data_IF_732057683002
#
_entry.id   IF_732057683002
#
_cell.length_a   1.000
_cell.length_b   1.000
_cell.length_c   1.000
_cell.angle_alpha   90.00
_cell.angle_beta   90.00
_cell.angle_gamma   90.00
#
_symmetry.space_group_name_H-M   'P 1'
#
loop_
_entity.id
_entity.type
_entity.pdbx_description
1 polymer ?
#
# COMPACT_ATOMS: atom_id res chain seq x y z
N UNK A 1 -2.38 17.46 -3.88
CA UNK A 1 -2.68 17.02 -2.67
C UNK A 1 -2.95 15.50 -2.80
N UNK A 2 -1.97 14.98 -1.83
CA UNK A 2 -1.89 13.10 -2.34
C UNK A 2 -3.14 12.56 -1.46
N UNK A 3 -3.42 11.31 -2.59
CA UNK A 3 -5.16 10.94 -2.38
C UNK A 3 -4.24 9.93 -1.24
N UNK A 4 -4.56 9.85 0.01
CA UNK A 4 -4.02 8.84 1.13
C UNK A 4 -5.15 7.69 0.49
N UNK A 5 -6.38 8.20 0.42
CA UNK A 5 -7.63 6.97 0.76
C UNK A 5 -7.66 5.95 -0.36
N UNK A 6 -7.13 6.75 -1.59
CA UNK A 6 -6.94 6.02 -3.06
C UNK A 6 -6.06 4.83 -2.87
N UNK A 7 -4.78 5.24 -2.01
CA UNK A 7 -3.59 4.39 -1.96
C UNK A 7 -3.99 3.11 -1.21
N UNK A 8 -5.00 2.90 0.03
CA UNK A 8 -5.21 2.41 0.57
C UNK A 8 -6.40 1.28 -0.31
N UNK A 9 -7.60 1.97 -1.03
CA UNK A 9 -8.19 1.39 -1.92
C UNK A 9 -7.07 0.80 -2.78
N UNK A 10 -6.33 0.91 -3.68
CA UNK A 10 -4.91 0.71 -4.56
C UNK A 10 -4.35 -0.26 -3.69
N UNK A 11 -4.00 -0.57 -2.57
CA UNK A 11 -2.88 -1.25 -2.14
C UNK A 11 -3.72 -2.44 -1.64
N UNK A 12 -5.18 -2.28 -1.45
CA UNK A 12 -6.19 -3.35 -1.01
C UNK A 12 -6.88 -4.04 -2.78
N UNK A 13 -6.65 -3.35 -3.40
CA UNK A 13 -6.89 -4.00 -5.28
C UNK A 13 -5.81 -4.68 -5.60
N UNK A 14 -4.38 -4.74 -5.30
CA UNK A 14 -3.02 -5.14 -5.42
C UNK A 14 -2.77 -4.35 -7.22
N UNK A 15 -3.24 -2.95 -7.19
CA UNK A 15 -2.95 -1.98 -8.40
C UNK A 15 -1.42 -1.67 -7.92
N UNK A 16 -0.70 -1.90 -8.56
CA UNK A 16 0.72 -1.49 -8.07
C UNK A 16 1.12 -0.36 -9.03
N UNK A 17 0.34 0.12 -10.19
CA UNK A 17 0.50 1.58 -10.81
C UNK A 17 -0.13 2.19 -9.97
N UNK A 18 -1.05 2.30 -9.32
CA UNK A 18 -1.75 3.59 -8.64
C UNK A 18 -1.12 3.71 -7.37
N UNK A 19 -0.59 2.60 -6.88
CA UNK A 19 0.05 2.82 -5.57
C UNK A 19 1.65 3.34 -5.65
N UNK A 20 2.01 3.04 -6.87
CA UNK A 20 3.64 3.73 -7.15
C UNK A 20 3.27 4.71 -7.89
N UNK A 21 2.56 5.77 -8.65
CA UNK A 21 2.20 7.08 -8.64
C UNK A 21 1.83 7.79 -7.41
N UNK A 22 0.81 7.20 -6.67
CA UNK A 22 1.15 8.36 -5.01
C UNK A 22 2.23 8.01 -4.46
N UNK A 23 2.85 6.86 -4.45
CA UNK A 23 3.93 7.28 -3.10
C UNK A 23 4.89 7.87 -4.16
N UNK A 24 4.99 8.33 -5.15
CA UNK A 24 5.98 9.22 -5.70
C UNK A 24 5.95 10.24 -5.67
N UNK A 25 4.56 10.81 -4.91
CA UNK A 25 3.91 12.18 -4.73
C UNK A 25 4.57 12.56 -3.28
N UNK A 26 5.04 11.67 -2.58
CA UNK A 26 5.30 11.74 -1.12
C UNK A 26 6.86 12.37 -1.10
N UNK A 27 6.55 13.56 -0.11
CA UNK A 27 7.63 14.12 0.25
C UNK A 27 8.34 15.05 1.63
N UNK A 28 7.74 14.25 1.99
CA UNK A 28 7.57 14.36 3.55
C UNK A 28 7.81 12.79 4.53
N UNK A 29 8.32 13.58 5.99
CA UNK A 29 8.24 12.55 6.97
C UNK A 29 6.26 12.20 7.51
N UNK A 30 5.85 13.94 7.55
CA UNK A 30 4.74 13.77 7.94
C UNK A 30 3.44 12.89 6.68
N UNK A 31 3.92 12.95 5.38
CA UNK A 31 3.43 12.76 3.94
C UNK A 31 3.41 11.07 4.56
N UNK A 32 4.91 10.59 4.59
CA UNK A 32 5.26 9.37 4.27
C UNK A 32 4.45 8.60 5.57
N UNK A 33 4.41 8.99 6.76
CA UNK A 33 3.14 8.27 7.88
C UNK A 33 2.65 7.98 7.11
N UNK A 34 1.65 9.31 6.38
CA UNK A 34 0.46 8.62 6.56
C UNK A 34 -0.32 7.47 5.24
N UNK A 35 0.64 7.94 4.53
CA UNK A 35 0.52 6.47 3.11
C UNK A 35 1.16 5.20 3.77
N UNK A 36 2.17 5.01 5.14
CA UNK A 36 2.21 4.13 5.47
C UNK A 36 1.22 3.27 6.53
N UNK A 37 0.55 4.37 6.55
CA UNK A 37 -1.16 3.87 7.51
C UNK A 37 -1.74 3.53 6.26
N UNK A 38 -2.14 4.14 5.16
CA UNK A 38 -2.92 3.69 4.20
C UNK A 38 -2.59 2.29 3.46
N UNK A 39 -1.30 2.12 3.49
CA UNK A 39 -0.79 0.93 2.82
C UNK A 39 -1.21 -0.11 3.87
N UNK A 40 -1.22 0.00 5.01
CA UNK A 40 -1.06 -1.04 6.37
C UNK A 40 -2.58 -1.13 5.92
N UNK A 41 -3.73 -0.68 5.70
CA UNK A 41 -4.96 -0.59 5.44
C UNK A 41 -5.30 -1.02 4.10
N UNK A 42 -4.56 -0.71 3.32
CA UNK A 42 -5.14 -1.97 2.87
C UNK A 42 -4.42 -3.21 2.55
N UNK A 43 -3.40 -3.65 2.89
CA UNK A 43 -3.70 -4.68 3.92
C UNK A 43 -4.29 -5.67 4.70
N UNK A 44 -4.95 -5.18 5.21
CA UNK A 44 -6.25 -5.58 6.15
C UNK A 44 -6.98 -6.16 5.08
N UNK A 45 -7.97 -4.79 3.99
CA UNK A 45 -8.19 -5.17 3.09
C UNK A 45 -8.09 -6.93 2.23
N UNK A 46 -6.91 -6.98 2.09
CA UNK A 46 -6.03 -8.02 1.05
C UNK A 46 -6.38 -9.08 2.31
N UNK A 47 -6.28 -9.03 3.85
CA UNK A 47 -6.20 -10.22 4.30
C UNK A 47 -7.94 -10.46 5.06
N UNK A 48 -8.98 -9.93 4.79
CA UNK A 48 -10.01 -10.07 4.45
C UNK A 48 -10.46 -10.31 3.47
N UNK A 49 -10.05 -10.12 2.26
CA UNK A 49 -10.83 -11.13 1.05
C UNK A 49 -10.32 -12.04 0.37
N UNK A 50 -8.88 -12.57 1.34
CA UNK A 50 -8.19 -13.97 1.59
C UNK A 50 -9.48 -14.61 2.19
N UNK A 51 -9.43 -14.15 3.70
CA UNK A 51 -10.51 -15.09 4.51
C UNK A 51 -11.81 -15.12 4.06
N UNK A 52 -12.28 -14.38 3.05
CA UNK A 52 -13.37 -14.60 2.50
C UNK A 52 -13.53 -15.54 1.36
N UNK A 53 -12.28 -15.97 0.48
CA UNK A 53 -12.56 -16.88 -0.73
C UNK A 53 -12.26 -15.98 -1.90
N UNK A 54 -11.83 -14.85 -1.70
CA UNK A 54 -11.74 -13.83 -2.79
C UNK A 54 -10.31 -13.82 -3.42
N UNK A 55 -9.23 -13.68 -2.53
CA UNK A 55 -8.29 -14.04 -2.84
C UNK A 55 -7.24 -14.97 -2.42
N UNK A 56 -6.32 -15.47 -2.56
CA UNK A 56 -5.82 -16.89 -2.66
C UNK A 56 -4.33 -16.64 -2.38
N UNK A 57 -3.52 -17.42 -1.73
CA UNK A 57 -2.42 -17.09 -1.65
C UNK A 57 -1.12 -16.62 -2.74
N UNK A 58 -1.07 -16.62 -3.99
CA UNK A 58 -0.61 -15.77 -4.92
C UNK A 58 -0.71 -14.38 -4.98
N UNK A 59 -2.20 -13.89 -4.15
CA UNK A 59 -2.59 -13.05 -4.18
C UNK A 59 -2.11 -12.67 -2.98
N UNK A 60 -1.57 -12.76 -1.90
CA UNK A 60 -1.05 -12.57 -0.50
C UNK A 60 0.46 -12.14 -0.85
N UNK A 61 1.28 -12.95 -1.78
CA UNK A 61 2.70 -12.85 -1.94
C UNK A 61 2.56 -11.21 -2.64
N UNK A 62 1.95 -11.20 -3.67
CA UNK A 62 1.89 -10.05 -4.19
C UNK A 62 1.94 -8.68 -3.15
N UNK A 63 0.96 -9.17 -2.94
CA UNK A 63 0.65 -7.89 -1.31
C UNK A 63 1.50 -7.35 -0.71
N UNK A 64 2.52 -8.56 -0.45
CA UNK A 64 3.75 -8.71 0.33
C UNK A 64 4.57 -7.59 -0.62
N UNK A 65 4.73 -8.23 -1.70
CA UNK A 65 5.85 -7.30 -2.23
C UNK A 65 5.77 -6.05 -3.03
N UNK A 66 4.80 -5.49 -3.03
CA UNK A 66 3.62 -4.45 -2.91
C UNK A 66 4.45 -3.94 -1.55
N UNK A 67 3.63 -4.03 -0.83
CA UNK A 67 3.94 -3.43 0.66
C UNK A 67 5.36 -3.23 0.55
N UNK A 68 6.63 -4.28 0.32
CA UNK A 68 8.13 -4.00 0.82
C UNK A 68 8.73 -3.07 -0.16
N UNK A 69 8.25 -3.10 -1.33
CA UNK A 69 8.49 -2.04 -2.57
C UNK A 69 7.84 -0.77 -1.73
N UNK A 70 6.61 -0.29 -1.34
CA UNK A 70 6.03 0.85 -0.81
C UNK A 70 7.19 1.26 0.42
N UNK A 71 7.41 0.60 1.21
CA UNK A 71 8.46 0.67 2.35
C UNK A 71 9.55 1.29 2.03
N UNK A 72 9.98 0.10 0.69
CA UNK A 72 11.62 1.11 0.07
C UNK A 72 11.20 2.59 -0.58
N UNK A 73 10.44 2.63 -0.66
CA UNK A 73 10.32 3.79 -1.58
C UNK A 73 10.07 5.06 -0.35
N UNK A 74 9.37 4.68 0.97
CA UNK A 74 9.13 5.12 2.12
C UNK A 74 10.02 5.30 2.96
N UNK A 75 10.92 4.75 3.13
CA UNK A 75 12.05 4.25 4.27
C UNK A 75 12.92 5.72 4.34
N UNK A 76 13.08 6.70 3.00
CA UNK A 76 14.04 7.49 2.96
C UNK A 76 13.31 9.03 3.77
N UNK A 77 12.02 8.74 4.09
CA UNK A 77 11.29 9.58 4.32
C UNK A 77 10.95 9.77 5.66
N UNK A 78 11.37 8.25 6.59
CA UNK A 78 10.72 7.80 7.85
C UNK A 78 12.03 8.11 8.73
N UNK A 79 12.11 8.64 9.85
CA UNK A 79 13.08 8.82 10.76
C UNK A 79 13.37 7.56 11.73
#
# INVERSE_FOLDING_TARGET
MIDFENLAIAMGELDEDTVKEILEAVDSAEAANVAMEACQKGMDTVGKLFEEGEYFVGDLIYAGELMTDAVEVLKPYLA
#
